data_IF_643588153521
#
_entry.id   IF_643588153521
#
_cell.length_a   1.000
_cell.length_b   1.000
_cell.length_c   1.000
_cell.angle_alpha   90.00
_cell.angle_beta   90.00
_cell.angle_gamma   90.00
#
_symmetry.space_group_name_H-M   'P 1'
#
loop_
_entity.id
_entity.type
_entity.pdbx_description
1 polymer ?
#
# COMPACT_ATOMS: atom_id res chain seq x y z
N UNK A 1 -11.30 -45.42 -5.74
CA UNK A 1 -11.26 -44.27 -6.18
C UNK A 1 -9.63 -43.24 -5.89
N UNK A 2 -8.83 -43.20 -6.75
CA UNK A 2 -7.63 -42.11 -6.03
C UNK A 2 -7.76 -40.81 -6.80
N UNK A 3 -8.34 -39.80 -6.55
CA UNK A 3 -7.96 -38.63 -7.27
C UNK A 3 -7.94 -37.39 -6.17
N UNK A 4 -8.06 -37.64 -4.70
CA UNK A 4 -8.81 -36.23 -3.86
C UNK A 4 -7.21 -35.69 -3.26
N UNK A 5 -6.40 -36.70 -3.27
CA UNK A 5 -4.76 -35.71 -2.57
C UNK A 5 -3.63 -35.08 -3.69
N UNK A 6 -4.58 -34.44 -5.08
CA UNK A 6 -3.63 -33.93 -5.71
C UNK A 6 -4.47 -32.18 -6.27
N UNK A 7 -5.76 -32.55 -5.38
CA UNK A 7 -6.51 -31.00 -5.43
C UNK A 7 -5.73 -30.03 -4.50
N UNK A 8 -4.94 -29.09 -4.62
CA UNK A 8 -4.84 -27.97 -4.04
C UNK A 8 -5.52 -27.49 -3.26
N UNK A 9 -5.45 -26.98 -1.74
CA UNK A 9 -7.06 -26.91 -1.67
C UNK A 9 -7.71 -25.54 -2.09
N UNK A 10 -8.65 -25.41 -2.53
CA UNK A 10 -9.46 -23.97 -2.92
C UNK A 10 -9.63 -22.92 -1.80
N UNK A 11 -9.68 -21.45 -2.06
CA UNK A 11 -10.44 -20.54 -1.22
C UNK A 11 -12.15 -20.72 -1.59
N UNK A 12 -12.62 -21.51 -0.55
CA UNK A 12 -14.41 -21.31 -0.51
C UNK A 12 -15.01 -19.89 0.22
N UNK A 13 -15.09 -19.36 -0.78
CA UNK A 13 -15.39 -17.83 -0.47
C UNK A 13 -17.22 -17.96 0.00
N UNK A 14 -17.67 -18.90 -0.57
CA UNK A 14 -19.13 -19.23 -0.08
C UNK A 14 -19.88 -20.00 0.71
N UNK A 15 -18.57 -20.09 2.25
CA UNK A 15 -19.25 -21.05 2.98
C UNK A 15 -18.47 -20.31 4.17
N UNK A 16 -18.82 -20.75 5.71
CA UNK A 16 -18.05 -20.88 6.95
C UNK A 16 -17.20 -19.30 6.87
N UNK A 17 -16.40 -19.41 7.84
CA UNK A 17 -15.60 -18.22 8.02
C UNK A 17 -15.17 -17.30 6.99
N UNK A 18 -14.77 -17.98 5.39
CA UNK A 18 -14.09 -17.29 4.24
C UNK A 18 -15.26 -16.31 3.70
N UNK A 19 -16.18 -16.83 4.21
CA UNK A 19 -17.51 -16.00 3.22
C UNK A 19 -17.31 -14.67 3.96
N UNK A 20 -17.68 -14.78 5.94
CA UNK A 20 -17.42 -13.47 6.65
C UNK A 20 -16.14 -12.70 5.75
N UNK A 21 -14.54 -13.40 5.87
CA UNK A 21 -13.68 -12.91 4.92
C UNK A 21 -14.35 -11.52 3.71
N UNK A 22 -14.84 -12.65 2.52
CA UNK A 22 -15.18 -12.55 1.45
C UNK A 22 -16.12 -10.79 1.47
N UNK A 23 -17.00 -10.79 2.61
CA UNK A 23 -18.17 -9.79 3.04
C UNK A 23 -16.98 -8.47 3.74
N UNK A 24 -15.85 -8.90 4.51
CA UNK A 24 -15.15 -7.83 4.89
C UNK A 24 -14.30 -7.13 4.13
N UNK A 25 -13.54 -8.10 3.09
CA UNK A 25 -12.76 -7.58 1.66
C UNK A 25 -13.86 -6.78 1.02
N UNK A 26 -14.72 -7.40 0.89
CA UNK A 26 -15.57 -5.88 -0.07
C UNK A 26 -16.06 -4.87 0.49
N UNK A 27 -16.38 -4.90 1.85
CA UNK A 27 -16.44 -3.69 2.44
C UNK A 27 -15.23 -3.11 2.75
N UNK A 28 -14.16 -3.67 2.62
CA UNK A 28 -12.99 -2.74 3.08
C UNK A 28 -12.94 -2.28 1.29
N UNK A 29 -12.94 -2.83 0.45
CA UNK A 29 -12.84 -2.60 -1.62
C UNK A 29 -13.54 -0.99 -1.77
N UNK A 30 -15.02 -1.21 -1.14
CA UNK A 30 -15.75 -0.03 -1.12
C UNK A 30 -15.05 1.43 -0.08
N UNK A 31 -14.75 0.90 1.07
CA UNK A 31 -13.94 1.91 1.57
C UNK A 31 -12.95 2.80 1.00
N UNK A 32 -12.38 1.64 0.63
CA UNK A 32 -10.66 1.67 0.04
C UNK A 32 -10.86 2.85 -0.83
N UNK A 33 -12.33 2.74 -1.93
CA UNK A 33 -11.99 3.51 -3.38
C UNK A 33 -12.37 4.96 -2.72
N UNK A 34 -13.31 4.63 -1.70
CA UNK A 34 -14.01 6.28 -1.32
C UNK A 34 -12.92 7.23 -0.58
N UNK A 35 -12.11 6.61 0.06
CA UNK A 35 -10.83 7.25 0.86
C UNK A 35 -9.87 7.79 -0.26
N UNK A 36 -9.40 6.87 -1.01
CA UNK A 36 -8.56 7.20 -2.09
C UNK A 36 -9.33 8.53 -3.10
N UNK A 37 -10.52 7.69 -3.30
CA UNK A 37 -11.14 9.11 -4.35
C UNK A 37 -11.45 10.63 -3.49
N UNK A 38 -11.51 10.60 -2.12
CA UNK A 38 -11.66 12.15 -1.60
C UNK A 38 -10.28 12.48 -1.19
N UNK A 39 -8.60 11.74 -1.40
CA UNK A 39 -7.17 12.14 -1.20
C UNK A 39 -7.35 12.64 -2.25
N UNK A 40 -7.55 12.56 -3.58
CA UNK A 40 -7.58 12.68 -5.06
C UNK A 40 -8.02 13.94 -5.43
N UNK A 41 -9.71 13.76 -5.02
CA UNK A 41 -10.43 14.98 -5.24
C UNK A 41 -10.18 15.91 -4.16
N UNK A 42 -9.28 16.28 -3.20
CA UNK A 42 -9.35 17.12 -2.42
C UNK A 42 -8.29 18.07 -2.93
N UNK A 43 -7.30 16.89 -3.54
CA UNK A 43 -5.90 17.44 -3.58
C UNK A 43 -6.37 18.47 -5.08
N UNK A 44 -7.02 17.50 -6.37
CA UNK A 44 -7.55 18.30 -7.42
C UNK A 44 -8.13 19.72 -7.46
N UNK A 45 -9.30 19.48 -6.23
CA UNK A 45 -9.87 20.19 -6.26
C UNK A 45 -9.48 21.78 -5.62
N UNK A 46 -8.58 21.72 -4.17
CA UNK A 46 -7.74 22.57 -3.86
C UNK A 46 -7.22 23.13 -5.12
N UNK A 47 -6.09 22.57 -5.89
CA UNK A 47 -5.48 23.55 -7.14
C UNK A 47 -5.85 23.66 -8.06
N UNK A 48 -7.55 23.75 -8.12
CA UNK A 48 -8.17 23.81 -9.12
C UNK A 48 -9.22 25.29 -8.53
N UNK A 49 -8.84 25.88 -7.24
CA UNK A 49 -9.64 26.76 -6.77
C UNK A 49 -8.52 27.63 -6.18
N UNK A 50 -7.34 27.13 -5.64
CA UNK A 50 -6.28 27.81 -5.45
C UNK A 50 -4.60 28.22 -6.23
N UNK A 51 -4.61 27.58 -7.15
CA UNK A 51 -3.43 27.67 -8.42
C UNK A 51 -2.43 27.65 -7.60
N UNK A 52 -2.36 26.96 -6.13
CA UNK A 52 -1.31 26.53 -5.28
C UNK A 52 -0.65 25.28 -5.62
N UNK A 53 0.29 25.49 -6.11
CA UNK A 53 1.25 23.90 -6.11
C UNK A 53 1.86 23.59 -4.78
N UNK A 54 2.34 25.14 -3.73
CA UNK A 54 2.01 24.77 -2.49
C UNK A 54 1.04 23.74 -1.47
N UNK A 55 -0.17 24.10 -1.77
CA UNK A 55 -1.36 23.87 -0.97
C UNK A 55 -1.37 22.39 -1.51
N UNK A 56 -1.24 21.91 -2.31
CA UNK A 56 -1.33 20.75 -3.08
C UNK A 56 -0.37 19.83 -2.25
N UNK A 57 0.91 20.39 -2.01
CA UNK A 57 1.90 19.66 -1.67
C UNK A 57 1.85 19.21 -0.01
N UNK A 58 1.26 20.58 0.78
CA UNK A 58 1.02 20.54 2.05
C UNK A 58 0.02 19.02 2.12
N UNK A 59 -1.06 19.18 1.78
CA UNK A 59 -2.04 18.30 1.61
C UNK A 59 -1.41 16.88 1.56
N UNK A 60 -0.77 16.59 0.45
CA UNK A 60 0.18 15.27 0.51
C UNK A 60 1.13 15.08 1.72
N UNK A 61 1.46 16.10 2.37
CA UNK A 61 2.23 15.61 3.45
C UNK A 61 2.02 16.22 4.68
N UNK A 62 0.85 16.21 4.92
CA UNK A 62 -0.32 15.90 6.11
C UNK A 62 -0.75 14.87 6.39
N UNK A 63 -1.40 13.96 4.72
CA UNK A 63 -1.61 12.60 4.80
C UNK A 63 -0.36 11.58 5.08
N UNK A 64 0.66 12.02 4.37
CA UNK A 64 2.00 11.17 4.83
C UNK A 64 2.24 11.12 6.42
N UNK A 65 2.51 12.25 6.76
CA UNK A 65 2.80 12.46 7.91
C UNK A 65 2.06 11.82 8.81
N UNK A 66 1.15 12.07 9.09
CA UNK A 66 -0.78 11.74 9.72
C UNK A 66 -0.65 10.18 9.70
N UNK A 67 -0.39 9.45 7.99
CA UNK A 67 -0.36 8.37 8.09
C UNK A 67 0.45 7.08 8.44
N UNK A 68 1.77 7.95 8.05
CA UNK A 68 3.14 6.70 8.86
C UNK A 68 2.96 7.19 10.73
N UNK A 69 2.59 8.51 11.60
CA UNK A 69 2.65 8.12 12.59
C UNK A 69 0.99 7.90 13.21
N UNK A 70 0.25 7.93 12.54
CA UNK A 70 -0.88 6.87 13.21
C UNK A 70 -0.79 5.58 13.09
N UNK A 71 0.03 4.65 12.69
CA UNK A 71 -0.20 3.33 11.71
C UNK A 71 0.23 2.38 13.51
N UNK A 72 1.19 3.21 14.09
CA UNK A 72 1.56 2.27 15.62
C UNK A 72 0.15 2.39 16.04
N UNK A 73 -0.84 3.39 16.46
CA UNK A 73 -1.24 3.59 17.35
C UNK A 73 -2.46 3.12 16.69
N UNK A 74 -2.76 2.70 15.29
CA UNK A 74 -3.91 1.55 14.69
C UNK A 74 -3.64 0.22 14.99
N UNK A 75 -2.55 -0.46 14.80
CA UNK A 75 -2.35 -1.51 15.43
C UNK A 75 -1.82 -1.84 17.05
N UNK A 76 -2.05 -0.53 18.07
CA UNK A 76 -2.32 -1.22 18.89
C UNK A 76 -4.04 -1.39 19.37
N UNK A 77 -4.82 -0.33 18.91
CA UNK A 77 -6.29 -0.43 18.54
C UNK A 77 -6.85 -2.06 18.33
N UNK A 78 -6.11 -1.99 17.12
CA UNK A 78 -7.00 -3.26 16.51
C UNK A 78 -6.38 -4.23 17.37
N UNK A 79 -5.24 -4.91 18.28
CA UNK A 79 -4.84 -5.89 18.87
C UNK A 79 -5.72 -5.71 20.00
N UNK A 80 -5.59 -4.57 20.66
CA UNK A 80 -6.75 -4.24 21.61
C UNK A 80 -8.48 -4.44 21.92
N UNK A 81 -8.91 -4.85 20.57
CA UNK A 81 -10.17 -4.41 20.52
C UNK A 81 -10.64 -5.55 19.81
N UNK A 82 -11.88 -5.98 19.24
CA UNK A 82 -12.45 -6.31 18.17
C UNK A 82 -12.43 -6.26 17.10
N UNK A 83 -11.73 -6.84 15.82
CA UNK A 83 -10.73 -5.92 15.06
C UNK A 83 -12.62 -5.25 13.65
N UNK A 84 -13.73 -6.28 14.00
CA UNK A 84 -15.23 -6.00 13.19
C UNK A 84 -15.29 -4.39 14.16
N UNK A 85 -15.36 -4.48 15.23
CA UNK A 85 -15.73 -3.52 16.05
C UNK A 85 -14.99 -2.07 15.65
N UNK A 86 -13.07 -2.56 15.57
CA UNK A 86 -12.42 -1.36 15.12
C UNK A 86 -12.49 -0.76 13.51
N UNK A 87 -12.96 -1.49 13.08
CA UNK A 87 -13.23 -1.03 11.53
C UNK A 87 -15.03 -0.52 11.88
N UNK A 88 -15.45 -0.88 11.86
CA UNK A 88 -16.98 -0.44 12.41
C UNK A 88 -16.97 1.41 12.91
N UNK A 89 -16.35 1.44 14.11
CA UNK A 89 -15.88 2.58 14.62
C UNK A 89 -15.75 3.56 14.12
N UNK A 90 -14.24 2.82 13.49
CA UNK A 90 -14.10 3.59 12.27
C UNK A 90 -14.58 4.38 11.50
N UNK A 91 -15.48 3.42 10.59
CA UNK A 91 -16.15 3.48 9.31
C UNK A 91 -16.91 5.12 9.78
N UNK A 92 -17.60 4.65 10.86
CA UNK A 92 -18.88 5.54 11.68
C UNK A 92 -17.68 7.19 12.12
N UNK A 93 -16.67 7.58 12.49
CA UNK A 93 -16.03 8.21 12.89
C UNK A 93 -15.53 9.12 11.29
N UNK A 94 -14.98 8.27 10.41
CA UNK A 94 -15.22 8.68 8.56
C UNK A 94 -16.20 8.83 8.14
N UNK A 95 -17.53 8.49 8.49
CA UNK A 95 -18.69 9.02 8.38
C UNK A 95 -19.29 10.32 8.74
N UNK A 96 -19.24 10.73 10.18
CA UNK A 96 -19.33 11.75 10.83
C UNK A 96 -17.96 13.19 10.61
N UNK A 97 -17.05 12.55 10.23
CA UNK A 97 -16.17 13.78 9.49
C UNK A 97 -15.95 14.04 7.93
N UNK A 98 -17.20 13.39 7.17
CA UNK A 98 -17.11 13.06 5.97
C UNK A 98 -18.67 14.12 5.67
N UNK A 99 -19.59 14.16 6.73
CA UNK A 99 -20.84 14.75 7.21
C UNK A 99 -20.62 16.16 7.51
N UNK A 100 -19.80 16.49 7.99
CA UNK A 100 -19.28 17.56 9.04
C UNK A 100 -18.65 18.93 7.69
N UNK A 101 -17.91 17.66 6.81
CA UNK A 101 -16.90 18.45 6.03
C UNK A 101 -17.56 18.62 4.44
N UNK A 102 -18.92 18.19 4.42
CA UNK A 102 -20.41 18.16 3.45
C UNK A 102 -21.13 19.46 4.11
N UNK A 103 -21.32 19.63 4.77
CA UNK A 103 -21.62 20.62 5.49
C UNK A 103 -21.52 21.84 5.99
N UNK A 104 -19.49 21.91 6.00
CA UNK A 104 -18.71 23.00 6.18
C UNK A 104 -18.96 23.28 4.45
N UNK A 105 -18.71 22.55 3.38
CA UNK A 105 -18.90 23.23 1.85
C UNK A 105 -19.93 23.82 1.75
N UNK A 106 -21.03 23.13 2.00
CA UNK A 106 -22.50 23.79 1.66
C UNK A 106 -22.76 24.87 2.00
N UNK A 107 -22.20 25.35 3.48
CA UNK A 107 -22.59 26.69 3.68
C UNK A 107 -21.67 27.61 3.53
N UNK A 108 -20.62 27.20 3.14
CA UNK A 108 -19.13 28.19 3.43
C UNK A 108 -19.35 28.80 1.49
N UNK A 109 -18.69 30.24 2.10
CA UNK A 109 -19.07 30.89 0.71
C UNK A 109 -17.45 30.36 -0.60
N UNK A 110 -17.55 30.57 -1.72
CA UNK A 110 -16.88 29.86 -2.55
C UNK A 110 -15.35 30.40 -2.35
N UNK A 111 -15.63 31.80 -2.56
CA UNK A 111 -14.39 32.83 -2.12
C UNK A 111 -13.87 32.36 -1.08
N UNK A 112 -13.84 31.85 0.33
CA UNK A 112 -13.24 31.32 1.20
C UNK A 112 -11.98 30.18 0.83
N UNK A 113 -12.52 29.14 -0.23
CA UNK A 113 -12.06 28.02 -0.91
C UNK A 113 -11.19 28.41 -1.85
N UNK A 114 -10.79 29.57 -2.15
CA UNK A 114 -9.82 30.41 -3.32
C UNK A 114 -9.18 30.61 -2.89
N UNK A 115 -8.81 31.00 -1.38
CA UNK A 115 -8.16 32.00 -0.74
C UNK A 115 -6.73 30.46 -0.13
N UNK A 116 -5.56 30.61 -0.58
CA UNK A 116 -4.96 29.27 -0.11
C UNK A 116 -4.21 29.34 1.04
N UNK A 117 -4.60 30.66 2.11
CA UNK A 117 -3.88 31.14 3.42
C UNK A 117 -5.37 30.88 3.85
N UNK A 118 -6.86 30.95 3.91
CA UNK A 118 -7.82 30.77 4.32
C UNK A 118 -7.95 29.67 5.80
N UNK A 119 -7.96 30.22 7.01
CA UNK A 119 -8.70 29.04 7.77
C UNK A 119 -9.53 27.88 7.61
N UNK A 120 -10.70 28.37 7.04
CA UNK A 120 -11.23 27.43 6.28
C UNK A 120 -11.22 26.33 5.32
N UNK A 121 -10.51 26.96 4.59
CA UNK A 121 -9.98 25.91 3.95
C UNK A 121 -8.93 25.09 4.49
N UNK A 122 -8.55 25.05 5.13
CA UNK A 122 -7.34 24.56 5.72
C UNK A 122 -8.36 23.67 6.90
N UNK A 123 -9.39 23.92 7.37
CA UNK A 123 -10.05 23.13 8.66
C UNK A 123 -10.73 22.14 7.83
N UNK A 124 -11.05 22.87 6.72
CA UNK A 124 -11.96 21.41 5.85
C UNK A 124 -11.25 20.47 5.57
N UNK A 125 -9.76 20.78 4.86
CA UNK A 125 -8.98 19.96 4.54
C UNK A 125 -8.50 18.89 5.39
N UNK A 126 -8.17 19.55 6.88
CA UNK A 126 -7.53 18.56 7.98
C UNK A 126 -8.52 17.97 8.33
N UNK A 127 -9.85 18.51 8.45
CA UNK A 127 -11.37 17.56 8.82
C UNK A 127 -11.31 16.17 7.80
N UNK A 128 -11.41 16.44 6.63
CA UNK A 128 -11.26 15.03 5.22
C UNK A 128 -10.39 14.06 5.40
N UNK A 129 -9.03 14.89 5.77
CA UNK A 129 -8.02 14.07 6.01
C UNK A 129 -8.23 13.00 6.70
N UNK A 130 -8.44 13.55 8.58
CA UNK A 130 -9.11 12.76 9.57
C UNK A 130 -9.86 12.16 9.32
N UNK A 131 -10.77 12.44 8.76
CA UNK A 131 -11.64 10.75 7.99
C UNK A 131 -10.79 9.79 7.53
N UNK A 132 -10.39 10.14 6.31
CA UNK A 132 -9.60 9.93 5.46
C UNK A 132 -8.75 8.51 5.89
N UNK A 133 -7.96 9.52 7.40
CA UNK A 133 -6.55 8.76 7.69
C UNK A 133 -6.91 7.85 8.82
N UNK A 134 -8.30 7.87 9.43
CA UNK A 134 -9.10 7.04 10.06
C UNK A 134 -9.77 6.05 9.49
N UNK A 135 -9.80 5.83 8.53
CA UNK A 135 -10.09 4.83 7.65
C UNK A 135 -9.10 3.84 6.86
N UNK A 136 -7.85 4.24 7.27
CA UNK A 136 -6.64 3.53 6.74
C UNK A 136 -6.39 2.39 8.06
N UNK A 137 -7.13 2.43 9.14
CA UNK A 137 -7.09 1.34 10.61
C UNK A 137 -7.31 0.09 9.53
N UNK A 138 -8.51 -0.07 8.64
CA UNK A 138 -8.87 -0.99 8.00
C UNK A 138 -7.56 -1.99 7.10
N UNK A 139 -6.45 -1.27 6.74
CA UNK A 139 -5.42 -1.85 6.48
C UNK A 139 -4.95 -2.55 7.11
N UNK A 140 -5.00 -2.39 8.70
CA UNK A 140 -4.26 -2.76 9.75
C UNK A 140 -5.35 -4.27 9.90
N UNK A 141 -6.66 -3.96 10.35
CA UNK A 141 -7.25 -4.89 10.71
C UNK A 141 -7.70 -5.87 9.52
N UNK A 142 -7.37 -5.78 8.38
CA UNK A 142 -7.58 -6.49 7.05
C UNK A 142 -7.08 -8.00 7.34
N UNK A 143 -5.54 -7.74 7.13
CA UNK A 143 -4.69 -8.98 7.30
C UNK A 143 -4.57 -9.53 8.46
N UNK A 144 -4.66 -9.04 9.67
CA UNK A 144 -4.87 -9.40 10.96
C UNK A 144 -6.95 -10.71 11.08
N UNK A 145 -7.09 -10.03 10.46
CA UNK A 145 -9.01 -11.11 10.32
C UNK A 145 -8.40 -12.33 9.00
N UNK A 146 -7.68 -11.97 8.12
CA UNK A 146 -7.25 -12.98 7.38
C UNK A 146 -6.73 -13.79 8.03
N UNK A 147 -5.82 -13.51 8.83
CA UNK A 147 -5.24 -14.43 10.01
C UNK A 147 -6.19 -15.37 10.36
N UNK A 148 -7.34 -14.72 10.83
CA UNK A 148 -8.54 -15.83 11.70
C UNK A 148 -9.38 -15.93 11.24
N UNK A 149 -9.79 -15.89 10.17
CA UNK A 149 -10.87 -16.11 9.15
C UNK A 149 -10.48 -16.78 8.10
N UNK A 150 -9.33 -17.11 8.03
CA UNK A 150 -8.84 -18.08 6.41
C UNK A 150 -7.63 -19.07 7.43
N UNK A 151 -8.00 -20.15 6.46
CA UNK A 151 -7.37 -21.32 6.88
C UNK A 151 -5.98 -20.97 6.23
N UNK A 152 -4.29 -21.75 6.97
CA UNK A 152 -3.65 -21.29 6.85
C UNK A 152 -2.73 -21.93 5.48
N UNK A 153 -3.42 -22.88 4.77
CA UNK A 153 -2.89 -23.51 3.74
C UNK A 153 -3.50 -22.54 2.64
N UNK A 154 -4.26 -21.55 2.74
CA UNK A 154 -4.63 -21.03 1.60
C UNK A 154 -4.62 -19.02 2.11
N UNK A 155 -3.88 -18.70 3.37
CA UNK A 155 -3.68 -17.44 3.03
C UNK A 155 -3.49 -16.76 2.07
N UNK A 156 -1.96 -17.17 2.17
CA UNK A 156 -1.84 -16.64 0.49
C UNK A 156 -2.52 -16.60 -0.49
N UNK A 157 -3.46 -17.30 -1.19
CA UNK A 157 -4.75 -17.07 -1.87
C UNK A 157 -5.39 -15.74 -1.35
N UNK A 158 -5.73 -15.77 -0.22
CA UNK A 158 -6.57 -14.59 0.46
C UNK A 158 -6.23 -13.35 0.12
N UNK A 159 -4.79 -13.35 0.42
CA UNK A 159 -3.89 -12.25 0.22
C UNK A 159 -3.59 -11.47 -0.78
N UNK A 160 -3.78 -12.74 -1.76
CA UNK A 160 -3.72 -12.31 -3.28
C UNK A 160 -5.08 -11.38 -3.63
N UNK A 161 -5.80 -11.61 -3.45
CA UNK A 161 -7.62 -11.19 -3.83
C UNK A 161 -7.34 -10.10 -2.65
N UNK A 162 -6.85 -9.99 -1.58
CA UNK A 162 -6.39 -8.19 -1.14
C UNK A 162 -6.01 -7.15 -1.95
N UNK A 163 -4.85 -7.73 -2.32
CA UNK A 163 -3.88 -7.25 -3.27
C UNK A 163 -4.62 -7.28 -4.72
N UNK A 164 -5.54 -8.00 -5.42
CA UNK A 164 -6.54 -7.58 -6.52
C UNK A 164 -7.35 -6.63 -5.88
N UNK A 165 -7.96 -6.40 -4.63
CA UNK A 165 -9.04 -5.32 -4.00
C UNK A 165 -7.87 -4.15 -4.14
N UNK A 166 -7.20 -4.15 -3.53
CA UNK A 166 -6.28 -2.92 -3.81
C UNK A 166 -6.27 -2.54 -5.10
N UNK A 167 -5.69 -2.77 -6.27
CA UNK A 167 -5.53 -2.30 -8.06
C UNK A 167 -7.05 -2.48 -8.15
N UNK A 168 -8.08 -2.85 -8.04
CA UNK A 168 -9.93 -2.04 -8.15
C UNK A 168 -9.34 -1.00 -7.49
N UNK A 169 -9.02 -0.48 -6.34
CA UNK A 169 -9.57 0.47 -5.96
C UNK A 169 -8.25 1.62 -6.63
N UNK A 170 -7.38 1.62 -6.70
CA UNK A 170 -6.45 2.38 -7.41
C UNK A 170 -7.30 2.55 -8.87
N UNK A 171 -7.63 1.55 -9.64
CA UNK A 171 -8.14 1.92 -10.75
C UNK A 171 -9.63 2.65 -11.13
N UNK A 172 -10.36 2.50 -9.73
CA UNK A 172 -11.70 3.10 -10.13
C UNK A 172 -11.51 4.39 -9.53
N UNK A 173 -10.73 4.72 -8.56
CA UNK A 173 -10.39 5.86 -7.92
C UNK A 173 -9.66 7.17 -9.13
N UNK A 174 -8.89 6.68 -9.84
CA UNK A 174 -7.99 7.08 -11.04
C UNK A 174 -9.40 8.27 -11.83
N UNK A 175 -10.49 6.90 -12.38
CA UNK A 175 -11.49 7.65 -13.15
C UNK A 175 -12.59 8.50 -12.17
N UNK A 176 -13.06 7.69 -10.98
CA UNK A 176 -13.60 8.53 -10.57
C UNK A 176 -13.81 9.85 -9.56
N UNK A 177 -12.44 10.13 -9.33
CA UNK A 177 -12.20 11.46 -8.26
C UNK A 177 -12.20 12.53 -9.44
N UNK A 178 -11.28 12.46 -10.40
CA UNK A 178 -10.75 13.24 -11.75
C UNK A 178 -13.21 13.87 -11.90
N UNK A 179 -13.78 12.73 -12.32
CA UNK A 179 -15.25 13.08 -12.79
C UNK A 179 -16.14 13.72 -11.50
N UNK A 180 -15.87 13.37 -11.05
CA UNK A 180 -16.51 13.78 -9.66
C UNK A 180 -16.15 15.49 -9.35
N UNK A 181 -15.26 15.58 -9.45
CA UNK A 181 -14.75 16.91 -9.13
C UNK A 181 -14.80 17.92 -10.74
N UNK A 182 -14.74 17.45 -11.38
CA UNK A 182 -15.27 18.06 -12.64
C UNK A 182 -16.89 18.07 -12.98
N UNK A 183 -17.54 17.48 -12.43
CA UNK A 183 -19.28 17.46 -12.20
C UNK A 183 -19.46 19.13 -11.58
N UNK A 184 -19.53 19.05 -9.72
CA UNK A 184 -19.41 19.54 -9.19
C UNK A 184 -18.62 20.26 -7.57
N UNK A 185 -17.54 20.00 -8.12
CA UNK A 185 -16.48 19.83 -6.96
C UNK A 185 -16.28 19.06 -6.01
N UNK A 186 -16.36 19.20 -4.66
CA UNK A 186 -16.22 18.00 -4.09
C UNK A 186 -17.26 17.45 -3.37
N UNK A 187 -18.64 18.45 -3.85
CA UNK A 187 -19.86 17.76 -3.20
C UNK A 187 -20.46 17.10 -3.77
N UNK A 188 -20.54 15.76 -4.97
CA UNK A 188 -20.48 14.26 -5.31
C UNK A 188 -19.63 13.55 -4.80
N UNK A 189 -18.57 13.92 -4.26
CA UNK A 189 -17.16 13.14 -3.81
C UNK A 189 -17.29 12.74 -2.21
N UNK A 190 -18.30 13.86 -1.24
CA UNK A 190 -18.46 14.13 -0.09
C UNK A 190 -19.60 13.29 0.05
N UNK A 191 -21.02 13.41 -0.76
CA UNK A 191 -21.64 12.33 -1.23
C UNK A 191 -21.54 11.03 -1.21
N UNK A 192 -21.12 10.73 -2.08
CA UNK A 192 -20.74 9.23 -2.40
C UNK A 192 -20.05 8.81 -1.15
N UNK A 193 -19.26 9.54 -0.37
CA UNK A 193 -18.14 9.45 0.56
C UNK A 193 -19.05 8.90 2.16
N UNK A 194 -19.76 9.88 2.11
CA UNK A 194 -21.00 9.22 2.98
C UNK A 194 -22.08 7.87 2.79
N UNK A 195 -22.28 7.99 1.57
CA UNK A 195 -23.40 7.10 1.27
C UNK A 195 -22.55 6.04 1.63
N UNK A 196 -21.43 5.30 0.61
CA UNK A 196 -20.68 4.43 1.28
C UNK A 196 -19.98 3.95 2.16
N UNK A 197 -19.54 5.12 3.35
CA UNK A 197 -19.08 4.52 4.76
C UNK A 197 -20.42 4.33 5.53
N UNK A 198 -21.49 4.66 5.32
CA UNK A 198 -22.98 4.65 5.94
C UNK A 198 -22.80 3.16 5.56
N UNK A 199 -23.40 2.67 4.21
CA UNK A 199 -23.68 1.32 3.89
C UNK A 199 -22.43 0.46 4.22
N UNK A 200 -21.09 0.65 4.17
CA UNK A 200 -20.37 0.11 5.11
C UNK A 200 -20.68 -0.57 6.22
N UNK A 201 -20.65 0.88 7.59
CA UNK A 201 -21.30 0.11 9.18
C UNK A 201 -22.02 -0.78 8.83
N UNK A 202 -23.34 -0.30 8.21
CA UNK A 202 -24.82 -1.21 8.32
C UNK A 202 -24.36 -2.89 7.55
N UNK A 203 -23.82 -3.02 6.58
CA UNK A 203 -23.47 -4.03 5.93
C UNK A 203 -22.50 -4.88 7.11
N UNK A 204 -21.33 -4.06 7.50
CA UNK A 204 -20.70 -5.06 8.11
C UNK A 204 -21.26 -5.18 9.72
N UNK A 205 -22.40 -4.42 10.03
CA UNK A 205 -23.20 -4.59 11.17
C UNK A 205 -23.90 -6.23 10.98
N UNK A 206 -24.43 -6.42 9.71
CA UNK A 206 -25.13 -7.84 9.44
C UNK A 206 -24.34 -8.87 9.53
N UNK A 207 -22.60 -8.86 8.85
CA UNK A 207 -21.96 -9.68 8.38
C UNK A 207 -21.51 -10.38 10.02
N UNK A 208 -21.70 -11.26 10.55
CA UNK A 208 -21.06 -12.13 11.58
C UNK A 208 -19.60 -12.55 11.38
N UNK A 209 -18.67 -11.96 12.14
CA UNK A 209 -17.44 -12.33 12.35
C UNK A 209 -16.85 -13.15 13.04
N UNK A 210 -16.78 -14.55 13.53
CA UNK A 210 -16.80 -15.01 14.86
C UNK A 210 -15.63 -14.67 15.06
N UNK A 211 -15.32 -13.95 16.06
CA UNK A 211 -13.96 -13.02 16.55
C UNK A 211 -13.96 -14.02 18.38
N UNK A 212 -12.40 -14.69 18.80
CA UNK A 212 -12.44 -15.17 19.88
C UNK A 212 -12.61 -13.69 20.87
N UNK A 213 -13.51 -13.54 22.13
CA UNK A 213 -13.20 -12.98 23.01
C UNK A 213 -11.97 -12.59 23.41
N UNK A 214 -11.27 -11.05 23.19
CA UNK A 214 -10.01 -10.67 23.44
C UNK A 214 -9.88 -11.03 25.03
N UNK A 215 -9.08 -11.78 25.05
CA UNK A 215 -8.20 -11.86 26.29
C UNK A 215 -7.72 -10.93 26.86
N UNK A 216 -8.62 -10.46 27.51
CA UNK A 216 -7.48 -9.10 28.74
C UNK A 216 -6.82 -9.64 29.32
N UNK A 217 -5.25 -9.85 28.96
CA UNK A 217 -3.83 -10.18 29.31
C UNK A 217 -4.14 -9.69 30.73
N UNK A 218 -4.19 -10.28 31.76
CA UNK A 218 -4.50 -9.51 33.62
C UNK A 218 -3.25 -9.61 33.93
N UNK A 219 -2.75 -8.33 34.49
CA UNK A 219 -1.62 -8.42 35.28
C UNK A 219 -0.42 -7.85 34.46
N UNK A 220 -0.24 -6.61 34.78
CA UNK A 220 0.83 -5.79 33.80
C UNK A 220 1.03 -5.01 32.77
N UNK A 221 -0.01 -4.97 32.09
CA UNK A 221 -0.08 -3.94 31.04
C UNK A 221 -1.32 -2.52 31.41
N UNK A 222 -0.73 -1.92 32.33
CA UNK A 222 -1.78 -0.45 32.68
C UNK A 222 -0.80 0.38 32.11
N UNK A 223 -1.32 -0.06 30.83
CA UNK A 223 -0.44 1.12 30.04
C UNK A 223 -1.95 1.35 28.80
N UNK A 224 -2.97 2.40 28.71
CA UNK A 224 -3.61 2.13 27.45
C UNK A 224 -2.79 2.92 26.49
N UNK A 225 -1.31 3.07 26.53
CA UNK A 225 -0.53 3.53 25.67
C UNK A 225 0.37 2.71 24.70
N UNK A 226 0.44 2.97 23.35
CA UNK A 226 1.31 2.53 22.23
C UNK A 226 3.11 2.13 22.81
N UNK A 227 2.54 0.97 23.24
CA UNK A 227 4.04 0.21 23.26
C UNK A 227 4.80 -0.11 22.40
N UNK A 228 5.43 1.16 21.54
CA UNK A 228 6.40 0.81 20.95
C UNK A 228 7.69 0.19 20.93
N UNK A 229 8.05 0.64 22.71
CA UNK A 229 9.53 -0.58 22.88
C UNK A 229 9.40 -2.32 22.65
N UNK A 230 8.01 -2.48 23.04
CA UNK A 230 7.16 -3.75 23.41
C UNK A 230 7.35 -4.73 21.94
N UNK A 231 6.76 -3.31 20.66
CA UNK A 231 7.13 -3.81 19.56
C UNK A 231 7.98 -4.18 19.27
N UNK A 232 9.11 -2.98 18.82
CA UNK A 232 10.36 -3.06 18.70
C UNK A 232 11.48 -4.11 19.13
N UNK A 233 10.86 -4.34 20.50
CA UNK A 233 11.35 -5.80 21.04
C UNK A 233 11.03 -7.11 20.38
N UNK A 234 9.44 -7.45 20.00
CA UNK A 234 8.98 -8.39 19.83
C UNK A 234 9.57 -8.44 18.21
N UNK A 235 9.81 -7.39 17.39
CA UNK A 235 10.03 -7.84 15.98
C UNK A 235 11.51 -7.93 16.31
N UNK A 236 12.21 -8.04 17.41
CA UNK A 236 13.39 -8.43 17.41
C UNK A 236 13.82 -9.61 17.53
N UNK A 237 13.14 -10.01 18.43
CA UNK A 237 12.98 -11.35 18.92
C UNK A 237 12.69 -12.49 18.43
N UNK A 238 11.57 -12.40 16.93
CA UNK A 238 11.44 -13.19 15.83
C UNK A 238 12.39 -12.74 15.08
N UNK A 239 13.33 -14.23 15.05
CA UNK A 239 13.66 -14.62 13.70
C UNK A 239 13.73 -14.02 12.39
N UNK A 240 14.78 -12.98 12.06
CA UNK A 240 14.62 -12.46 10.79
C UNK A 240 13.75 -11.60 10.22
N UNK A 241 12.75 -11.06 11.41
CA UNK A 241 11.28 -10.64 11.11
C UNK A 241 12.43 -8.76 10.79
N UNK A 242 12.91 -8.44 11.82
CA UNK A 242 13.47 -7.10 11.39
C UNK A 242 14.10 -6.95 10.05
N UNK A 243 14.61 -7.84 9.77
CA UNK A 243 15.28 -7.87 8.54
C UNK A 243 14.24 -7.64 7.06
N UNK A 244 13.10 -8.58 7.57
CA UNK A 244 11.71 -8.30 6.52
C UNK A 244 11.11 -6.39 6.55
N UNK A 245 11.16 -6.27 7.75
CA UNK A 245 10.48 -4.98 7.83
C UNK A 245 11.70 -4.12 7.32
N UNK A 246 12.92 -4.28 7.74
CA UNK A 246 14.17 -3.31 6.92
C UNK A 246 13.98 -3.62 5.56
N UNK A 247 14.04 -4.82 4.67
CA UNK A 247 13.91 -4.91 3.15
C UNK A 247 13.00 -4.65 2.57
N UNK A 248 11.81 -4.52 3.48
CA UNK A 248 10.23 -3.93 2.95
C UNK A 248 10.28 -2.16 3.16
N UNK A 249 10.90 -2.12 4.15
CA UNK A 249 10.59 -0.36 4.20
C UNK A 249 12.31 -0.09 3.05
N UNK A 250 13.09 -0.32 3.04
CA UNK A 250 14.31 -0.58 1.77
C UNK A 250 13.56 -0.13 0.25
N UNK A 251 12.72 -1.50 0.04
CA UNK A 251 12.53 -1.27 -1.41
C UNK A 251 11.19 -0.35 -1.11
N UNK A 252 10.25 0.36 -0.40
CA UNK A 252 9.49 1.37 -0.42
C UNK A 252 10.39 2.73 -0.37
N UNK A 253 11.60 2.80 0.68
CA UNK A 253 12.40 4.10 -0.29
C UNK A 253 13.36 3.96 -1.46
N UNK A 254 13.27 3.21 -2.35
CA UNK A 254 14.16 2.65 -3.80
C UNK A 254 12.62 3.24 -4.47
N UNK A 255 11.35 2.77 -3.98
CA UNK A 255 10.15 2.61 -4.63
C UNK A 255 9.71 4.45 -4.89
N UNK A 256 10.26 5.14 -3.76
CA UNK A 256 10.21 6.54 -3.95
C UNK A 256 10.64 7.46 -5.12
N UNK A 257 11.80 6.48 -5.73
CA UNK A 257 12.11 7.05 -6.90
C UNK A 257 11.43 7.33 -7.94
N UNK A 258 10.33 6.27 -8.14
CA UNK A 258 9.20 6.14 -9.63
C UNK A 258 8.60 6.96 -8.81
N UNK A 259 8.10 7.50 -7.78
CA UNK A 259 7.18 8.57 -7.54
C UNK A 259 7.67 9.85 -7.91
N UNK A 260 8.84 10.51 -7.94
CA UNK A 260 9.28 11.41 -7.99
C UNK A 260 9.65 11.68 -9.52
N UNK A 261 9.91 10.58 -10.19
CA UNK A 261 10.20 10.81 -11.42
C UNK A 261 9.89 10.01 -12.75
N UNK A 262 9.21 8.78 -12.63
CA UNK A 262 8.66 8.18 -13.57
C UNK A 262 7.59 8.96 -14.67
N UNK A 263 6.78 9.73 -13.90
CA UNK A 263 5.93 10.92 -15.09
C UNK A 263 6.54 11.52 -15.85
N UNK A 264 7.84 12.16 -15.16
CA UNK A 264 8.69 13.18 -15.97
C UNK A 264 9.33 12.62 -17.00
N UNK A 265 10.05 11.32 -16.78
CA UNK A 265 10.88 10.31 -18.14
C UNK A 265 9.33 9.44 -19.04
N UNK A 266 8.33 9.35 -18.54
CA UNK A 266 7.44 8.75 -19.22
C UNK A 266 6.97 10.11 -20.36
N UNK A 267 6.75 11.39 -19.68
CA UNK A 267 6.38 12.80 -20.33
C UNK A 267 7.26 12.78 -21.24
N UNK A 268 8.75 12.54 -21.30
CA UNK A 268 10.06 12.84 -22.33
C UNK A 268 10.01 12.00 -23.60
N UNK A 269 9.12 10.67 -23.65
CA UNK A 269 8.84 9.56 -24.18
C UNK A 269 7.60 9.83 -25.12
N UNK A 270 6.57 10.43 -24.81
CA UNK A 270 5.30 10.01 -24.97
C UNK A 270 4.56 11.39 -24.95
N UNK A 271 3.39 11.66 -25.40
CA UNK A 271 2.41 12.67 -24.95
C UNK A 271 1.77 12.28 -23.95
N UNK A 272 1.27 13.16 -22.70
CA UNK A 272 0.21 13.20 -22.20
C UNK A 272 -0.90 12.31 -22.09
N UNK A 273 -1.56 12.39 -23.23
CA UNK A 273 -2.02 11.32 -23.48
C UNK A 273 -2.28 10.16 -23.27
N UNK A 274 -0.97 9.50 -24.72
CA UNK A 274 -0.42 8.46 -24.58
C UNK A 274 -0.15 7.89 -23.05
N UNK A 275 0.84 8.81 -21.96
CA UNK A 275 1.19 7.97 -20.49
C UNK A 275 -0.07 7.84 -20.06
N UNK A 276 -1.24 8.64 -19.86
CA UNK A 276 -2.31 8.59 -19.29
C UNK A 276 -2.81 7.34 -19.83
N UNK A 277 -2.96 7.03 -20.89
CA UNK A 277 -3.82 5.23 -21.16
C UNK A 277 -2.71 4.37 -21.00
N UNK A 278 -1.52 4.67 -21.14
CA UNK A 278 -0.55 3.58 -20.63
C UNK A 278 -0.99 3.28 -18.94
N UNK A 279 -0.80 4.14 -18.23
CA UNK A 279 -0.91 4.17 -16.67
C UNK A 279 -2.34 3.07 -16.64
N UNK A 280 -3.19 3.55 -17.01
CA UNK A 280 -4.64 3.26 -17.36
C UNK A 280 -4.72 1.88 -17.35
N UNK A 281 -3.99 1.01 -18.17
CA UNK A 281 -4.11 -0.13 -18.88
C UNK A 281 -3.01 -0.65 -18.02
N UNK A 282 -1.85 -0.45 -17.59
CA UNK A 282 -0.70 -1.48 -16.53
C UNK A 282 -1.32 -1.28 -15.06
N UNK A 283 -2.15 -0.66 -14.95
CA UNK A 283 -2.88 -0.78 -13.68
C UNK A 283 -3.91 -2.03 -13.53
N UNK A 284 -4.30 -2.43 -14.74
CA UNK A 284 -5.05 -3.25 -14.74
C UNK A 284 -4.14 -4.95 -14.63
N UNK A 285 -2.97 -4.83 -14.35
CA UNK A 285 -2.29 -6.18 -14.11
C UNK A 285 -1.49 -6.16 -12.84
N UNK A 286 -1.95 -5.18 -11.94
CA UNK A 286 -2.26 -5.27 -10.66
C UNK A 286 -2.88 -6.04 -10.17
N UNK A 287 -4.26 -6.16 -10.93
CA UNK A 287 -5.71 -6.77 -10.33
C UNK A 287 -5.45 -8.38 -11.25
N UNK A 288 -4.66 -8.45 -12.50
CA UNK A 288 -4.23 -9.99 -12.94
C UNK A 288 -3.47 -10.49 -11.96
N UNK A 289 -2.20 -9.85 -11.65
CA UNK A 289 -1.35 -10.45 -10.82
C UNK A 289 -1.83 -11.03 -9.22
N UNK A 290 -2.68 -10.06 -8.66
CA UNK A 290 -3.80 -10.57 -7.44
C UNK A 290 -4.65 -11.98 -7.99
N UNK A 291 -4.99 -11.45 -8.83
CA UNK A 291 -5.86 -12.65 -9.57
C UNK A 291 -5.41 -14.34 -8.93
N UNK A 292 -3.74 -13.90 -10.09
CA UNK A 292 -2.74 -15.28 -10.21
C UNK A 292 -2.78 -15.81 -9.19
N UNK A 293 -2.19 -14.71 -8.21
CA UNK A 293 -1.86 -15.63 -6.74
C UNK A 293 -3.16 -16.21 -6.16
N UNK A 294 -4.16 -15.24 -5.87
CA UNK A 294 -5.64 -15.70 -5.57
C UNK A 294 -6.03 -17.24 -6.24
N UNK A 295 -5.45 -17.59 -7.43
CA UNK A 295 -5.82 -18.76 -7.76
C UNK A 295 -4.54 -20.04 -7.37
N UNK A 296 -3.50 -19.52 -8.25
CA UNK A 296 -2.06 -20.31 -7.77
C UNK A 296 -1.46 -20.50 -6.64
N UNK A 297 -1.60 -19.43 -5.66
CA UNK A 297 -1.04 -19.43 -4.33
C UNK A 297 0.52 -18.86 -4.42
N UNK A 298 1.63 -18.84 -3.59
CA UNK A 298 2.37 -18.18 -3.52
C UNK A 298 3.17 -19.62 -3.34
N UNK A 299 3.07 -20.62 -3.20
CA UNK A 299 4.10 -22.17 -3.16
C UNK A 299 4.47 -22.39 -1.43
N UNK A 300 4.88 -23.42 -0.98
CA UNK A 300 5.78 -23.62 -0.06
C UNK A 300 6.81 -22.77 0.70
N UNK A 301 7.42 -22.20 -0.45
CA UNK A 301 8.58 -21.21 0.18
C UNK A 301 8.25 -19.48 0.17
N UNK A 302 7.27 -18.98 0.93
CA UNK A 302 7.04 -17.89 0.64
C UNK A 302 8.23 -16.57 0.60
N UNK A 303 8.83 -16.87 1.67
CA UNK A 303 10.33 -16.31 1.65
C UNK A 303 11.11 -15.82 0.80
N UNK A 304 11.45 -17.17 -0.12
CA UNK A 304 12.03 -16.86 -1.32
C UNK A 304 11.36 -16.64 -2.72
N UNK A 305 9.89 -16.62 -2.83
CA UNK A 305 9.14 -15.90 -3.45
C UNK A 305 9.18 -14.65 -3.33
N UNK A 306 9.29 -13.88 -2.22
CA UNK A 306 9.43 -12.54 -2.24
C UNK A 306 10.95 -11.72 -2.58
N UNK A 307 11.54 -12.49 -2.60
CA UNK A 307 13.08 -12.30 -3.03
C UNK A 307 13.06 -12.56 -4.23
N UNK A 308 13.16 -13.71 -4.62
CA UNK A 308 12.99 -13.73 -6.43
C UNK A 308 11.98 -12.66 -6.90
N UNK A 309 10.87 -12.70 -6.41
CA UNK A 309 10.03 -11.60 -7.07
C UNK A 309 10.84 -10.37 -7.58
N UNK A 310 10.94 -9.53 -5.94
CA UNK A 310 11.95 -8.45 -5.82
C UNK A 310 13.16 -8.12 -6.53
N UNK A 311 13.72 -9.44 -6.95
CA UNK A 311 14.78 -9.71 -7.88
C UNK A 311 14.42 -9.59 -9.22
N UNK A 312 13.53 -9.98 -10.00
CA UNK A 312 12.91 -9.62 -11.09
C UNK A 312 12.65 -7.90 -11.21
N UNK A 313 12.01 -7.71 -10.40
CA UNK A 313 11.34 -6.45 -9.99
C UNK A 313 12.40 -5.38 -10.49
N UNK A 314 13.66 -5.63 -9.46
CA UNK A 314 15.14 -4.76 -9.84
C UNK A 314 15.41 -5.14 -10.98
N UNK A 315 15.65 -6.09 -11.34
CA UNK A 315 16.26 -6.29 -13.01
C UNK A 315 15.65 -6.22 -14.14
N UNK A 316 14.24 -5.57 -14.12
CA UNK A 316 13.67 -4.88 -15.07
C UNK A 316 13.53 -3.41 -14.60
N UNK A 317 13.61 -3.05 -13.50
CA UNK A 317 13.77 -1.36 -13.11
C UNK A 317 15.80 -1.47 -13.80
N UNK A 318 16.40 -1.99 -13.68
CA UNK A 318 17.75 -1.23 -14.25
C UNK A 318 17.85 -1.61 -15.73
N UNK A 319 16.85 -2.57 -16.89
CA UNK A 319 16.97 -2.99 -17.55
C UNK A 319 16.30 -1.84 -18.73
N UNK A 320 15.58 -1.26 -18.46
CA UNK A 320 14.27 -0.71 -19.41
C UNK A 320 15.24 0.91 -19.53
N UNK A 321 15.65 1.45 -18.50
CA UNK A 321 16.70 3.07 -18.89
C UNK A 321 17.39 2.83 -20.07
N UNK A 322 18.14 1.56 -19.83
CA UNK A 322 19.44 1.37 -21.22
C UNK A 322 19.05 2.40 -22.78
N UNK A 323 17.69 2.41 -22.51
CA UNK A 323 17.63 2.73 -24.29
C UNK A 323 16.15 4.06 -23.84
N UNK A 324 16.69 4.64 -24.67
CA UNK A 324 15.56 6.23 -24.70
C UNK A 324 14.07 5.53 -25.43
N UNK A 325 13.40 4.94 -25.27
CA UNK A 325 12.44 4.46 -25.68
C UNK A 325 11.00 3.62 -25.06
N UNK A 326 10.09 3.89 -25.29
CA UNK A 326 8.64 3.83 -24.67
C UNK A 326 8.47 2.43 -24.49
N UNK A 327 8.99 1.91 -25.37
CA UNK A 327 8.59 0.38 -25.07
C UNK A 327 9.31 -0.74 -24.34
N UNK A 328 10.70 -0.44 -23.59
CA UNK A 328 11.13 -1.12 -22.72
C UNK A 328 10.57 -0.61 -21.34
N UNK A 329 10.62 0.74 -21.55
CA UNK A 329 9.94 0.64 -20.41
C UNK A 329 8.63 0.62 -20.01
N UNK A 330 7.54 0.30 -20.67
CA UNK A 330 6.34 -0.16 -20.80
C UNK A 330 6.13 -1.95 -20.92
N UNK A 331 7.43 -2.50 -21.03
CA UNK A 331 7.22 -3.65 -20.88
C UNK A 331 7.78 -3.80 -19.38
N UNK A 332 8.88 -3.05 -18.86
CA UNK A 332 9.49 -3.35 -17.38
C UNK A 332 8.32 -2.94 -16.58
N UNK A 333 6.97 -2.18 -16.52
CA UNK A 333 6.18 -1.43 -15.81
C UNK A 333 4.93 -2.73 -15.83
N UNK A 334 4.95 -3.52 -16.71
CA UNK A 334 4.15 -4.33 -17.73
C UNK A 334 4.74 -5.78 -16.51
N UNK A 335 5.42 -5.80 -16.28
CA UNK A 335 6.16 -7.07 -15.45
C UNK A 335 6.32 -6.80 -14.26
N UNK A 336 6.41 -5.03 -13.30
CA UNK A 336 6.66 -4.32 -12.35
C UNK A 336 5.17 -4.99 -11.86
N UNK A 337 3.98 -4.12 -12.31
CA UNK A 337 2.79 -4.23 -12.24
C UNK A 337 2.03 -5.62 -12.01
N UNK A 338 2.28 -6.42 -12.66
CA UNK A 338 2.35 -7.77 -12.45
C UNK A 338 2.65 -8.90 -10.94
N UNK A 339 3.60 -8.30 -10.98
CA UNK A 339 4.27 -9.08 -9.66
C UNK A 339 4.73 -7.88 -8.83
N UNK A 340 4.02 -6.82 -8.23
CA UNK A 340 4.12 -6.60 -7.18
C UNK A 340 2.88 -7.17 -6.00
N UNK A 341 1.18 -7.65 -6.80
CA UNK A 341 1.24 -8.81 -5.85
C UNK A 341 1.48 -9.60 -5.22
N UNK A 342 2.29 -10.07 -5.67
CA UNK A 342 3.35 -11.46 -5.54
C UNK A 342 4.47 -11.25 -4.04
N UNK A 343 5.19 -10.13 -4.39
CA UNK A 343 5.83 -9.16 -3.25
C UNK A 343 4.99 -8.97 -1.94
N UNK A 344 3.87 -8.63 -2.48
CA UNK A 344 2.90 -7.90 -1.37
C UNK A 344 2.25 -9.08 -0.93
N UNK A 345 1.48 -10.16 -1.31
CA UNK A 345 1.08 -11.25 -0.72
C UNK A 345 2.38 -12.25 0.08
N UNK A 346 2.97 -12.47 -0.57
CA UNK A 346 4.34 -12.58 0.52
C UNK A 346 4.22 -12.55 1.68
N UNK A 347 5.28 -10.88 1.61
CA UNK A 347 5.17 -10.32 2.94
C UNK A 347 3.99 -10.78 3.86
N UNK A 348 2.92 -10.51 3.61
CA UNK A 348 1.70 -10.13 4.72
C UNK A 348 1.56 -11.92 5.06
N UNK A 349 1.64 -12.78 4.09
CA UNK A 349 1.77 -13.76 4.41
C UNK A 349 2.62 -14.75 5.34
N UNK A 350 4.08 -13.98 5.08
CA UNK A 350 5.27 -14.35 6.30
C UNK A 350 4.66 -13.75 7.47
N UNK A 351 4.60 -12.70 7.79
CA UNK A 351 4.14 -11.42 8.54
C UNK A 351 2.91 -12.53 9.33
N UNK A 352 1.54 -12.65 8.75
CA UNK A 352 0.95 -13.87 9.70
C UNK A 352 1.04 -15.09 9.84
N UNK A 353 2.12 -15.38 9.96
CA UNK A 353 2.35 -16.82 10.13
C UNK A 353 3.44 -16.32 11.27
N UNK A 354 4.47 -15.99 11.22
CA UNK A 354 5.16 -15.89 12.40
C UNK A 354 5.35 -14.92 13.29
N UNK A 355 4.60 -13.76 13.22
CA UNK A 355 3.90 -12.62 14.10
C UNK A 355 2.45 -13.56 15.56
N UNK A 356 2.79 -13.80 16.67
CA UNK A 356 1.34 -14.18 17.00
C UNK A 356 0.53 -13.51 17.02
N UNK A 357 -1.10 -13.96 17.04
CA UNK A 357 -2.28 -13.09 16.65
C UNK A 357 -2.39 -11.89 17.35
N UNK A 358 -2.54 -12.30 18.94
CA UNK A 358 -3.03 -11.35 19.79
C UNK A 358 -1.45 -9.74 19.41
N UNK A 359 -0.51 -9.75 18.52
CA UNK A 359 0.24 -8.83 18.45
C UNK A 359 0.46 -8.18 17.25
N UNK A 360 -0.62 -9.19 16.22
CA UNK A 360 -0.09 -8.84 14.35
C UNK A 360 -0.40 -7.00 14.46
N UNK A 361 -1.82 -6.65 15.13
CA UNK A 361 -1.84 -5.45 14.90
C UNK A 361 -0.91 -4.29 15.19
N UNK A 362 -0.31 -4.35 15.88
CA UNK A 362 0.87 -3.56 16.61
C UNK A 362 1.92 -3.85 15.40
N UNK A 363 2.70 -4.95 15.34
CA UNK A 363 3.86 -5.86 13.79
C UNK A 363 3.55 -5.02 13.13
N UNK A 364 2.33 -5.29 12.47
CA UNK A 364 1.26 -4.21 11.18
C UNK A 364 1.36 -3.03 10.77
N UNK A 365 1.03 -2.45 11.93
CA UNK A 365 0.80 -1.04 12.01
C UNK A 365 2.65 -0.67 12.45
N UNK A 366 3.30 -1.14 12.79
CA UNK A 366 4.44 -0.78 12.97
C UNK A 366 5.11 -1.02 11.24
N UNK A 367 5.32 -2.06 10.86
CA UNK A 367 5.71 -2.36 9.63
C UNK A 367 5.10 -1.44 8.57
N UNK A 368 3.84 -1.27 8.63
CA UNK A 368 3.43 0.21 7.64
C UNK A 368 3.97 1.46 7.82
N UNK A 369 3.62 1.82 9.28
CA UNK A 369 4.44 3.24 9.70
C UNK A 369 5.86 3.64 8.74
N UNK A 370 6.73 2.73 9.18
CA UNK A 370 7.76 2.52 8.88
C UNK A 370 8.08 2.39 7.76
N UNK A 371 7.08 1.43 6.38
CA UNK A 371 6.99 1.21 4.81
C UNK A 371 6.69 2.62 4.33
N UNK A 372 5.56 3.36 5.09
CA UNK A 372 4.88 4.50 4.45
C UNK A 372 6.02 5.49 4.52
N UNK A 373 5.94 5.99 5.73
CA UNK A 373 7.03 6.98 5.45
C UNK A 373 8.65 7.02 4.71
N UNK A 374 8.71 5.57 4.36
CA UNK A 374 10.16 5.84 3.26
C UNK A 374 10.13 6.38 2.22
N UNK A 375 9.16 6.14 1.43
CA UNK A 375 8.87 6.34 -0.23
C UNK A 375 8.43 7.90 -0.95
N UNK A 376 8.24 8.54 0.17
CA UNK A 376 7.83 10.34 -0.03
C UNK A 376 9.20 10.97 0.68
N UNK A 377 10.11 10.14 1.63
CA UNK A 377 11.50 10.61 2.17
C UNK A 377 12.25 11.07 0.72
N UNK A 378 12.37 9.27 0.19
CA UNK A 378 12.91 9.26 -1.11
C UNK A 378 12.85 10.33 -2.42
N UNK A 379 11.39 10.29 -2.45
CA UNK A 379 10.99 11.21 -3.40
C UNK A 379 11.17 13.09 -3.50
N UNK A 380 11.66 13.11 -1.78
CA UNK A 380 12.01 14.58 -1.33
C UNK A 380 13.51 14.81 -1.95
N UNK A 381 14.13 13.53 -1.96
CA UNK A 381 15.71 13.79 -1.74
C UNK A 381 15.94 13.59 -3.51
N UNK A 382 15.29 12.87 -4.00
CA UNK A 382 15.64 12.26 -5.69
C UNK A 382 15.35 13.45 -6.20
N UNK A 383 14.29 14.15 -6.18
CA UNK A 383 13.74 15.08 -7.29
C UNK A 383 15.08 16.33 -7.17
N UNK A 384 15.23 16.68 -6.60
CA UNK A 384 16.37 17.69 -5.89
C UNK A 384 17.84 17.11 -6.64
N UNK A 385 17.96 16.49 -6.02
CA UNK A 385 19.61 15.66 -6.45
C UNK A 385 19.42 15.35 -7.97
N UNK A 386 18.38 15.00 -8.88
CA UNK A 386 18.33 14.71 -10.18
C UNK A 386 18.07 15.95 -10.98
N UNK A 387 17.47 16.92 -10.63
CA UNK A 387 17.35 18.15 -11.49
C UNK A 387 18.73 19.18 -11.34
N UNK A 388 19.56 19.35 -9.84
CA UNK A 388 20.20 20.08 -9.24
C UNK A 388 21.21 19.52 -10.17
N UNK A 389 21.76 18.24 -9.80
CA UNK A 389 23.09 17.62 -10.37
C UNK A 389 23.37 16.54 -11.25
N UNK A 390 22.40 15.70 -11.47
CA UNK A 390 22.25 14.08 -12.28
C UNK A 390 22.11 14.82 -14.31
N UNK A 391 20.85 15.65 -13.44
CA UNK A 391 21.10 16.26 -15.19
C UNK A 391 21.83 17.19 -15.75
N UNK A 392 22.09 18.08 -15.14
CA UNK A 392 23.11 18.80 -15.57
C UNK A 392 24.67 17.90 -15.50
N UNK A 393 24.90 17.35 -15.18
CA UNK A 393 26.36 16.47 -14.93
C UNK A 393 26.23 15.54 -16.68
N UNK A 394 24.87 14.82 -16.90
CA UNK A 394 24.53 13.81 -18.12
C UNK A 394 23.72 14.98 -19.29
N UNK A 395 23.99 16.19 -19.09
CA UNK A 395 23.82 16.93 -20.09
C UNK A 395 24.91 17.26 -20.64
N UNK A 396 25.71 18.40 -20.14
CA UNK A 396 27.22 18.78 -20.57
C UNK A 396 28.67 18.56 -19.61
N UNK A 397 27.92 17.86 -18.31
CA UNK A 397 28.88 17.87 -17.27
C UNK A 397 29.98 16.29 -17.33
N UNK A 398 30.73 16.19 -16.39
CA UNK A 398 31.38 14.98 -16.30
C UNK A 398 30.63 13.38 -16.62
N UNK A 399 29.98 13.22 -16.19
CA UNK A 399 28.73 11.58 -16.77
C UNK A 399 28.40 11.84 -18.19
N UNK A 400 28.11 12.83 -18.61
CA UNK A 400 28.11 12.85 -20.34
C UNK A 400 29.49 12.76 -20.50
N UNK A 401 30.07 12.97 -20.92
CA UNK A 401 31.57 12.82 -21.26
C UNK A 401 32.09 11.68 -20.66
N UNK A 402 32.01 10.70 -19.59
CA UNK A 402 32.41 9.26 -19.19
C UNK A 402 31.65 8.36 -20.19
N UNK A 403 30.52 8.50 -20.21
CA UNK A 403 28.96 7.22 -20.26
C UNK A 403 28.19 8.20 -21.74
N UNK A 404 28.01 9.52 -22.03
CA UNK A 404 27.62 9.71 -23.02
C UNK A 404 27.31 8.75 -24.47
N UNK A 405 28.24 8.50 -24.40
CA UNK A 405 28.56 7.64 -25.96
C UNK A 405 27.44 6.63 -26.00
N UNK A 406 27.44 5.57 -25.50
CA UNK A 406 26.71 4.80 -25.19
C UNK A 406 25.69 4.71 -24.81
N UNK A 407 24.94 5.34 -23.25
CA UNK A 407 24.05 6.18 -22.63
C UNK A 407 22.58 6.76 -22.80
N UNK A 408 23.51 7.97 -23.80
CA UNK A 408 23.15 9.01 -24.42
C UNK A 408 23.02 10.16 -23.31
N UNK A 409 23.14 11.43 -23.71
CA UNK A 409 22.80 12.52 -22.84
C UNK A 409 21.86 13.17 -22.96
N UNK A 410 21.63 14.40 -21.73
CA UNK A 410 20.68 14.81 -21.46
C UNK A 410 19.33 14.84 -20.34
N UNK A 411 18.68 15.51 -20.14
CA UNK A 411 17.74 15.45 -18.83
C UNK A 411 17.23 14.49 -18.77
N UNK A 412 16.30 13.30 -20.06
CA UNK A 412 15.67 12.11 -19.93
C UNK A 412 16.77 10.67 -19.86
N UNK A 413 18.16 11.21 -20.06
CA UNK A 413 19.42 10.21 -19.61
C UNK A 413 19.81 10.54 -18.18
N UNK A 414 19.48 11.71 -17.95
CA UNK A 414 20.17 11.75 -16.16
C UNK A 414 18.39 11.32 -15.41
N UNK A 415 17.36 11.33 -15.72
CA UNK A 415 16.58 10.37 -15.17
C UNK A 415 16.50 8.85 -15.41
N UNK A 416 16.80 8.65 -16.26
CA UNK A 416 17.49 7.22 -16.79
C UNK A 416 18.51 6.76 -15.76
N UNK A 417 19.62 7.39 -15.51
CA UNK A 417 20.22 6.78 -14.89
C UNK A 417 20.34 6.95 -13.81
N UNK A 418 19.36 7.57 -12.70
CA UNK A 418 18.77 7.45 -11.49
C UNK A 418 17.95 6.12 -11.44
N UNK A 419 17.36 6.08 -12.59
CA UNK A 419 16.34 4.50 -12.41
C UNK A 419 17.47 3.29 -12.57
N UNK A 420 18.74 3.38 -13.45
CA UNK A 420 19.47 2.68 -13.67
C UNK A 420 20.24 1.96 -12.08
N UNK A 421 20.43 3.18 -11.26
CA UNK A 421 21.34 3.10 -10.13
C UNK A 421 20.43 2.71 -9.40
N UNK A 422 19.24 3.28 -9.06
CA UNK A 422 18.08 2.38 -8.10
C UNK A 422 17.87 1.05 -8.67
N UNK A 423 17.65 0.90 -9.59
CA UNK A 423 17.51 -1.12 -10.20
C UNK A 423 18.89 -1.95 -9.93
N UNK A 424 20.21 -1.31 -9.90
CA UNK A 424 21.23 -2.03 -9.38
C UNK A 424 21.94 -2.00 -7.89
N UNK A 425 21.11 -0.66 -7.00
CA UNK A 425 21.00 -0.68 -5.57
C UNK A 425 20.14 -2.12 -5.09
N UNK A 426 18.98 -2.09 -5.47
CA UNK A 426 17.92 -2.82 -4.95
C UNK A 426 18.40 -4.39 -5.71
N UNK A 427 18.74 -4.44 -6.72
CA UNK A 427 19.53 -5.83 -7.55
C UNK A 427 20.57 -6.38 -6.06
N UNK A 428 21.57 -5.06 -6.13
CA UNK A 428 22.54 -5.68 -5.27
C UNK A 428 22.17 -5.90 -3.52
N UNK A 429 21.34 -5.46 -3.24
CA UNK A 429 20.42 -5.35 -1.93
C UNK A 429 19.62 -7.30 -1.65
N UNK A 430 18.88 -7.14 -2.80
CA UNK A 430 18.00 -8.02 -2.76
C UNK A 430 19.14 -10.04 -2.93
N UNK A 431 20.29 -9.39 -3.91
CA UNK A 431 20.78 -10.56 -3.81
C UNK A 431 21.69 -11.17 -2.75
N UNK A 432 22.24 -9.90 -1.77
CA UNK A 432 22.73 -9.90 -0.74
C UNK A 432 21.34 -10.18 0.28
N UNK A 433 20.17 -10.35 0.81
CA UNK A 433 19.39 -10.46 0.97
C UNK A 433 19.40 -11.94 0.90
N UNK A 434 19.10 -12.58 0.09
CA UNK A 434 19.27 -14.06 -0.41
C UNK A 434 20.11 -14.63 0.04
N UNK A 435 21.43 -14.45 0.05
CA UNK A 435 22.16 -15.24 0.81
C UNK A 435 22.32 -14.97 1.95
N UNK A 436 22.11 -13.80 3.07
CA UNK A 436 21.94 -13.64 4.24
C UNK A 436 21.23 -14.44 5.41
N UNK A 437 22.30 -14.43 6.65
CA UNK A 437 21.65 -15.13 7.78
C UNK A 437 20.41 -14.85 8.41
N UNK A 438 20.06 -13.54 8.21
CA UNK A 438 18.64 -13.64 8.92
C UNK A 438 17.38 -14.25 7.14
N UNK A 439 17.57 -14.13 6.19
CA UNK A 439 17.01 -14.91 5.52
C UNK A 439 16.53 -16.34 5.87
N UNK A 440 17.62 -17.22 6.26
CA UNK A 440 17.63 -18.15 6.65
C UNK A 440 17.14 -18.59 7.81
N UNK A 441 17.49 -17.96 8.78
CA UNK A 441 16.74 -17.21 9.76
C UNK A 441 15.00 -17.76 9.68
N UNK A 442 14.37 -16.37 9.20
CA UNK A 442 12.95 -16.32 8.76
C UNK A 442 12.47 -17.27 7.79
N UNK A 443 13.17 -17.71 7.22
CA UNK A 443 12.75 -19.11 6.34
C UNK A 443 12.64 -20.16 7.12
N UNK A 444 13.72 -20.47 8.41
CA UNK A 444 13.63 -21.39 9.46
C UNK A 444 12.53 -21.28 10.21
N UNK A 445 12.29 -19.69 10.53
CA UNK A 445 11.08 -19.81 11.71
C UNK A 445 9.57 -20.15 10.96
N UNK A 446 9.47 -19.51 9.61
CA UNK A 446 8.52 -19.25 8.91
C UNK A 446 7.94 -20.99 8.74
N UNK A 447 8.99 -22.12 8.52
CA UNK A 447 8.75 -23.37 8.60
C UNK A 447 8.54 -24.38 10.03
N UNK A 448 8.93 -23.80 10.74
CA UNK A 448 9.05 -24.17 12.29
C UNK A 448 7.65 -23.81 12.57
N UNK A 449 7.08 -22.82 12.40
CA UNK A 449 5.53 -22.34 12.52
C UNK A 449 4.36 -22.96 11.59
N UNK A 450 5.00 -24.48 10.58
CA UNK A 450 4.20 -24.78 9.82
C UNK A 450 2.98 -26.00 10.40
N UNK A 451 1.95 -25.91 10.07
CA UNK A 451 0.48 -26.51 10.60
C UNK A 451 1.27 -27.86 10.80
N UNK A 452 1.31 -28.52 12.49
CA UNK A 452 1.49 -30.09 11.90
C UNK A 452 0.29 -30.79 11.98
N UNK A 453 0.43 -31.44 11.27
CA UNK A 453 -0.47 -32.48 10.67
C UNK A 453 -1.41 -32.80 11.51
N UNK A 454 -2.09 -32.45 12.73
CA UNK A 454 -2.68 -33.36 13.24
C UNK A 454 -3.95 -34.08 12.28
N UNK A 455 -3.44 -35.46 12.32
CA UNK A 455 -4.20 -36.41 11.38
C UNK A 455 -5.51 -36.31 12.29
N UNK A 456 -6.34 -35.96 11.89
CA UNK A 456 -8.10 -35.74 12.04
C UNK A 456 -7.86 -37.13 12.36
N UNK A 457 -7.34 -38.27 13.49
CA UNK A 457 -8.03 -39.53 13.70
C UNK A 457 -9.49 -39.67 14.01
N UNK A 458 -10.27 -39.84 12.95
CA UNK A 458 -11.43 -40.32 13.05
C UNK A 458 -12.52 -39.77 13.92
#
# INVERSE_FOLDING_TARGET
MPDDATRRPALDLRHGPQRAFAHVLAGTLLVSVVNYTLWFAVTFWVYLETRSVLATGMIAGIFLVATASTGIWFGSLVDHHRKKQVMQVSAAVSTLAYLVALTLYLLTPDAQFRDPASPVLWGFVVLLMAGVITGNVRAIALPTLVTLLVPERVRDRANGLVGTATGVSFLVTSVISGLLVAHDGMRSALVLAVVVTVASVLHLARVHVPEPDVVRTTAGDEGHGVDLRGTVRLVRAVPGLLALVLFACFNNFLGGTFMALMDAYGLSLVSVQAWGLLWGALSALVIVGGLVVARVGLGSRPVRTLLLVNLALWTVTMLFPLRSSIVPLVAAMAVYMLLVPFAEASEQTILQRVVPFDRQGRVFGFAQSVEQAASPLTAFLVAPLTELVVIPSMTDGAMARAIGDWFGTGADRGIALVFLVTGVVGLLVTLAALVSPPYRRLAAAYAAHAPVERDVVR
#
